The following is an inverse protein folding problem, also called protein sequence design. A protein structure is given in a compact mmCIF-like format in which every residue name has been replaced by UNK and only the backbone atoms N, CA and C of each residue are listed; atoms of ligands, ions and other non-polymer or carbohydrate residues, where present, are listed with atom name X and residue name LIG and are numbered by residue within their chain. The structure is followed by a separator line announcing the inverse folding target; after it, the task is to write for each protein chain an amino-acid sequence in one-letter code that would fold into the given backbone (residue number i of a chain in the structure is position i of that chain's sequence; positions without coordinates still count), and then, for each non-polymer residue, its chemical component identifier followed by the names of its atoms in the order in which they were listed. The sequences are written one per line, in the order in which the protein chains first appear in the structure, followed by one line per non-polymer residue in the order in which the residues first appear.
data_IF_534769599692
#
_entry.id   IF_534769599692
#
_cell.length_a   1.000
_cell.length_b   1.000
_cell.length_c   1.000
_cell.angle_alpha   90.00
_cell.angle_beta   90.00
_cell.angle_gamma   90.00
#
_symmetry.space_group_name_H-M   'P 1'
#
loop_
_entity.id
_entity.type
_entity.pdbx_description
1 polymer ?
#
# COMPACT_ATOMS: atom_id res chain seq x y z
N UNK A 1 42.23 55.77 8.39
CA UNK A 1 42.48 54.64 9.55
C UNK A 1 41.00 53.99 9.36
N UNK A 2 40.86 52.73 9.78
CA UNK A 2 40.02 51.34 10.33
C UNK A 2 38.72 51.61 9.98
N UNK A 3 37.86 50.64 8.86
CA UNK A 3 37.84 49.26 9.50
C UNK A 3 37.08 49.01 8.11
N UNK A 4 37.09 47.55 7.29
CA UNK A 4 36.25 46.87 7.10
C UNK A 4 34.94 46.38 7.87
N UNK A 5 33.72 46.35 6.74
CA UNK A 5 32.91 44.74 7.58
C UNK A 5 31.78 44.74 7.17
N UNK A 6 31.69 43.98 6.12
CA UNK A 6 30.02 43.23 5.49
C UNK A 6 28.57 44.12 5.07
N UNK A 7 27.94 44.49 3.87
CA UNK A 7 28.09 43.28 2.92
C UNK A 7 26.95 42.38 3.04
N UNK A 8 25.75 41.91 2.75
CA UNK A 8 24.39 41.27 3.33
C UNK A 8 23.60 41.57 4.41
N UNK A 9 22.60 42.79 3.85
CA UNK A 9 21.38 42.54 4.79
C UNK A 9 20.93 43.91 3.62
N UNK A 10 20.31 43.22 2.31
CA UNK A 10 18.48 43.78 2.06
C UNK A 10 18.41 42.78 0.80
N UNK A 11 17.91 42.24 0.65
CA UNK A 11 16.20 42.38 0.07
C UNK A 11 15.16 41.21 1.16
N UNK A 12 14.04 41.26 1.02
CA UNK A 12 13.26 40.40 1.29
C UNK A 12 11.89 39.80 0.44
N UNK A 13 11.07 38.84 0.55
CA UNK A 13 10.16 38.87 -0.24
C UNK A 13 9.95 37.76 -1.44
N UNK A 14 9.49 36.84 -1.73
CA UNK A 14 9.40 35.40 -2.82
C UNK A 14 10.34 34.61 -2.62
N UNK A 15 9.76 33.21 -2.60
CA UNK A 15 9.95 32.11 -2.83
C UNK A 15 9.16 30.84 -1.72
N UNK A 16 7.58 30.73 -1.88
CA UNK A 16 7.27 29.73 -3.02
C UNK A 16 6.82 28.71 -2.48
N UNK A 17 5.51 28.30 -1.94
CA UNK A 17 5.57 27.00 -1.66
C UNK A 17 5.88 25.75 -2.48
N UNK A 18 6.17 24.85 -1.94
CA UNK A 18 7.02 23.27 -2.45
C UNK A 18 6.52 22.74 -0.75
N UNK A 19 5.78 22.08 -0.67
CA UNK A 19 5.68 20.95 0.50
C UNK A 19 4.98 19.73 -0.48
N UNK A 20 6.30 18.82 -1.01
CA UNK A 20 6.02 17.62 -1.58
C UNK A 20 5.97 16.35 -0.91
N UNK A 21 4.65 16.10 -0.69
CA UNK A 21 4.58 14.69 -0.32
C UNK A 21 4.98 13.40 -0.72
N UNK A 22 5.92 12.74 -0.07
CA UNK A 22 6.28 11.48 -0.40
C UNK A 22 5.79 10.60 0.00
N UNK A 23 5.63 9.60 -0.70
CA UNK A 23 5.28 7.93 -0.60
C UNK A 23 4.58 7.00 0.38
N UNK A 24 3.13 7.34 -0.27
CA UNK A 24 2.27 6.28 0.70
C UNK A 24 2.66 4.75 -1.07
N UNK A 25 3.40 4.13 -0.40
CA UNK A 25 2.81 2.99 -1.56
C UNK A 25 2.04 2.04 -0.81
N UNK A 26 1.64 1.35 -2.07
CA UNK A 26 -0.15 0.53 -1.99
C UNK A 26 0.23 -0.49 -1.91
N UNK A 27 -0.29 -1.20 -0.86
CA UNK A 27 -1.04 -2.48 -0.54
C UNK A 27 -1.20 -3.65 -0.12
N UNK A 28 -0.61 -4.66 -0.82
CA UNK A 28 -1.11 -5.99 -1.74
C UNK A 28 -1.66 -6.95 -0.43
N UNK A 29 -2.69 -7.33 0.45
CA UNK A 29 -3.02 -8.49 1.30
C UNK A 29 -3.06 -9.90 0.94
N UNK A 30 -2.43 -10.98 1.44
CA UNK A 30 -2.89 -12.32 1.79
C UNK A 30 -4.20 -12.84 2.40
N UNK A 31 -4.68 -13.78 2.01
CA UNK A 31 -5.37 -14.56 2.84
C UNK A 31 -5.82 -15.89 2.56
N UNK A 32 -5.05 -16.88 2.79
CA UNK A 32 -4.98 -18.37 2.56
C UNK A 32 -6.05 -18.79 3.66
N UNK A 33 -6.97 -19.48 3.20
CA UNK A 33 -7.55 -20.60 3.98
C UNK A 33 -7.56 -21.15 4.89
N UNK A 34 -7.94 -21.62 5.91
CA UNK A 34 -7.79 -22.74 6.81
C UNK A 34 -8.74 -23.66 6.46
N UNK A 35 -8.35 -25.21 5.84
CA UNK A 35 -9.89 -25.82 6.32
C UNK A 35 -9.11 -27.50 6.82
N UNK A 36 -9.69 -27.64 7.76
CA UNK A 36 -10.08 -29.13 8.61
C UNK A 36 -10.74 -30.32 8.02
N UNK A 37 -10.39 -30.68 7.84
CA UNK A 37 -10.97 -32.36 8.27
C UNK A 37 -12.05 -33.15 6.90
N UNK A 38 -12.20 -34.18 6.30
CA UNK A 38 -12.77 -35.26 6.27
C UNK A 38 -12.01 -36.32 5.48
N UNK A 39 -11.78 -37.45 6.95
CA UNK A 39 -11.89 -39.35 6.73
C UNK A 39 -11.72 -39.50 5.22
N UNK A 40 -11.16 -40.45 5.23
CA UNK A 40 -11.42 -41.89 4.93
C UNK A 40 -11.11 -42.76 3.81
N UNK A 41 -9.56 -43.60 4.17
CA UNK A 41 -9.57 -45.46 3.49
C UNK A 41 -8.81 -45.44 2.16
N UNK A 42 -7.10 -46.04 3.32
CA UNK A 42 -6.38 -46.62 2.23
C UNK A 42 -6.10 -47.17 0.26
N UNK A 43 -4.82 -47.22 0.26
CA UNK A 43 -4.10 -48.17 0.38
C UNK A 43 -2.68 -47.95 -0.05
N UNK A 44 -1.55 -48.70 0.28
CA UNK A 44 0.13 -48.63 -0.06
C UNK A 44 0.04 -49.05 -1.59
N UNK A 45 1.31 -48.13 -1.99
CA UNK A 45 2.52 -48.80 -2.68
C UNK A 45 3.68 -47.42 -3.30
N UNK A 46 4.28 -47.63 -2.95
CA UNK A 46 5.78 -47.06 -3.15
C UNK A 46 5.80 -47.31 -5.27
N UNK A 47 6.79 -46.42 -5.48
CA UNK A 47 7.51 -46.76 -6.59
C UNK A 47 7.88 -45.28 -7.00
N UNK A 48 9.27 -44.93 -6.66
CA UNK A 48 10.12 -44.27 -7.68
C UNK A 48 10.63 -44.56 -9.19
N UNK A 49 10.25 -43.60 -10.33
CA UNK A 49 10.85 -43.59 -11.22
C UNK A 49 10.93 -41.72 -11.68
N UNK A 50 11.82 -41.31 -12.01
CA UNK A 50 12.40 -40.38 -13.18
C UNK A 50 11.55 -39.94 -13.66
N UNK A 51 11.67 -38.65 -14.33
CA UNK A 51 11.59 -37.75 -14.91
C UNK A 51 12.46 -36.45 -15.25
N UNK A 52 13.57 -36.24 -15.78
CA UNK A 52 14.58 -35.28 -16.34
C UNK A 52 13.57 -35.01 -17.67
N UNK A 53 13.30 -33.78 -18.12
CA UNK A 53 14.48 -32.88 -18.48
C UNK A 53 12.92 -31.32 -18.42
N UNK A 54 13.18 -29.83 -18.08
CA UNK A 54 14.18 -29.24 -18.68
C UNK A 54 14.26 -27.40 -17.68
N UNK A 55 15.66 -27.29 -17.36
CA UNK A 55 16.06 -26.08 -17.27
C UNK A 55 15.47 -25.34 -17.35
N UNK A 56 14.97 -24.09 -16.60
CA UNK A 56 14.64 -22.79 -16.71
C UNK A 56 14.50 -22.00 -15.44
N UNK A 57 16.07 -21.93 -14.83
CA UNK A 57 16.17 -21.06 -13.62
C UNK A 57 15.67 -20.19 -13.90
N UNK A 58 14.85 -19.66 -13.21
CA UNK A 58 14.48 -18.41 -12.83
C UNK A 58 14.44 -18.25 -11.25
N UNK A 59 15.43 -17.09 -10.61
CA UNK A 59 16.01 -17.01 -9.22
C UNK A 59 14.31 -17.22 -7.98
N UNK A 60 14.79 -17.67 -6.97
CA UNK A 60 13.99 -17.18 -5.58
C UNK A 60 13.61 -16.09 -5.20
N UNK A 61 12.42 -15.46 -4.85
CA UNK A 61 12.34 -14.04 -3.93
C UNK A 61 10.97 -14.22 -3.35
N UNK A 62 10.24 -14.43 -4.14
CA UNK A 62 8.65 -13.38 -4.05
C UNK A 62 7.78 -14.71 -2.89
N UNK A 63 7.79 -14.56 -1.82
CA UNK A 63 6.96 -15.16 -0.59
C UNK A 63 5.49 -13.97 -0.43
N UNK A 64 4.65 -14.59 -0.15
CA UNK A 64 3.67 -13.90 0.35
C UNK A 64 3.88 -13.20 1.92
N UNK A 65 3.45 -12.02 1.99
CA UNK A 65 3.68 -11.64 3.42
C UNK A 65 3.85 -11.89 4.69
N UNK A 66 2.83 -13.37 4.63
CA UNK A 66 2.84 -14.20 5.90
C UNK A 66 3.77 -15.09 5.68
N UNK A 67 4.76 -15.36 5.15
CA UNK A 67 6.16 -16.39 4.63
C UNK A 67 6.71 -15.51 4.88
N UNK A 68 6.73 -14.30 4.60
CA UNK A 68 7.72 -13.09 5.14
C UNK A 68 7.65 -12.81 7.03
N UNK A 69 6.49 -12.77 7.21
CA UNK A 69 6.09 -12.39 8.77
C UNK A 69 6.91 -13.90 9.27
N UNK A 70 6.19 -15.05 9.23
CA UNK A 70 7.01 -16.27 9.70
C UNK A 70 8.69 -16.44 9.57
N UNK A 71 9.05 -16.30 8.76
CA UNK A 71 10.59 -15.88 8.34
C UNK A 71 11.66 -15.34 9.52
N UNK A 72 10.39 -14.09 9.63
CA UNK A 72 11.24 -13.16 10.54
C UNK A 72 10.07 -12.74 12.03
N UNK A 73 9.32 -14.16 12.44
CA UNK A 73 8.73 -14.48 13.55
C UNK A 73 9.63 -14.27 14.87
N UNK A 74 10.70 -14.46 15.30
CA UNK A 74 11.67 -14.10 16.08
C UNK A 74 12.11 -12.67 16.58
N UNK A 75 12.19 -12.05 15.03
CA UNK A 75 12.36 -10.25 14.66
C UNK A 75 11.47 -9.55 15.37
N UNK A 76 10.23 -10.24 15.40
CA UNK A 76 8.78 -9.22 15.55
C UNK A 76 9.04 -9.77 17.09
N UNK A 77 8.80 -10.74 17.69
CA UNK A 77 9.20 -11.15 18.92
C UNK A 77 10.07 -10.42 19.71
N UNK A 78 10.88 -10.21 19.67
CA UNK A 78 12.29 -9.49 19.99
C UNK A 78 12.29 -8.05 19.95
N UNK A 79 11.67 -7.88 18.51
CA UNK A 79 10.77 -5.55 18.58
C UNK A 79 10.56 -5.76 19.62
N UNK A 80 9.21 -6.28 20.39
CA UNK A 80 8.79 -6.10 21.46
C UNK A 80 9.40 -5.63 22.82
N UNK A 81 10.15 -6.84 23.26
CA UNK A 81 11.28 -6.73 24.07
C UNK A 81 11.95 -5.48 23.65
N UNK A 82 12.54 -5.28 22.67
CA UNK A 82 13.37 -3.96 22.92
C UNK A 82 13.23 -2.83 22.23
N UNK A 83 11.47 -2.66 21.96
CA UNK A 83 11.68 -1.16 21.55
C UNK A 83 9.59 -0.88 22.36
N UNK A 84 9.48 -2.02 22.55
CA UNK A 84 7.71 -2.22 22.82
C UNK A 84 7.09 -1.98 21.94
N UNK A 85 7.14 -1.83 20.38
CA UNK A 85 6.17 -1.75 19.43
C UNK A 85 5.21 -3.24 19.05
N UNK A 86 3.82 -3.28 18.69
CA UNK A 86 3.44 -3.99 18.87
C UNK A 86 3.74 -4.97 17.53
N UNK A 87 3.93 -6.18 17.78
CA UNK A 87 4.27 -6.66 16.61
C UNK A 87 3.31 -7.05 15.41
N UNK A 88 1.79 -6.63 15.52
CA UNK A 88 0.96 -5.97 14.52
C UNK A 88 0.48 -5.20 14.07
N UNK A 89 0.79 -4.10 14.99
CA UNK A 89 0.83 -2.71 14.54
C UNK A 89 1.81 -2.54 13.55
N UNK A 90 3.23 -3.19 14.47
CA UNK A 90 4.40 -3.01 12.94
C UNK A 90 4.58 -3.48 11.87
N UNK A 91 3.91 -4.73 11.59
CA UNK A 91 2.99 -5.17 10.11
C UNK A 91 2.68 -4.74 9.44
N UNK A 92 1.27 -3.78 10.23
CA UNK A 92 0.76 -2.77 9.40
C UNK A 92 1.29 -1.15 8.98
N UNK A 93 1.79 -1.15 10.17
CA UNK A 93 2.40 0.26 9.53
C UNK A 93 3.44 0.15 8.75
N UNK A 94 4.38 -1.22 8.78
CA UNK A 94 5.21 -1.32 7.06
C UNK A 94 4.74 -1.29 6.02
N UNK A 95 3.08 -2.09 6.56
CA UNK A 95 2.62 -1.84 5.23
C UNK A 95 2.51 -0.91 4.19
N UNK A 96 1.57 0.12 5.05
CA UNK A 96 1.75 1.72 5.11
C UNK A 96 2.63 2.16 4.57
N UNK A 97 4.16 1.65 4.91
CA UNK A 97 5.75 2.89 4.36
C UNK A 97 5.85 2.26 3.15
N UNK A 98 5.80 0.81 3.24
CA UNK A 98 7.14 0.01 1.74
C UNK A 98 6.14 -1.07 0.98
N UNK A 99 4.76 -1.31 1.84
CA UNK A 99 3.92 -2.63 0.72
C UNK A 99 4.35 -3.68 0.81
N UNK A 100 5.49 -3.90 1.92
CA UNK A 100 6.63 -5.14 1.52
C UNK A 100 7.33 -4.99 0.32
N UNK A 101 7.10 -3.96 -0.48
CA UNK A 101 7.80 -4.17 -1.70
C UNK A 101 9.43 -4.32 -2.01
N UNK A 102 9.82 -5.22 -2.37
CA UNK A 102 11.49 -5.48 -2.94
C UNK A 102 11.59 -4.81 -3.95
N UNK A 103 10.51 -3.99 -4.74
CA UNK A 103 10.68 -2.59 -5.69
C UNK A 103 11.18 -1.40 -4.64
N UNK A 104 10.88 -1.36 -3.66
CA UNK A 104 11.22 0.14 -2.87
C UNK A 104 12.31 -0.03 -2.43
N UNK A 105 13.48 0.43 -2.65
CA UNK A 105 14.89 0.33 -2.16
C UNK A 105 15.50 0.77 -0.86
N UNK A 106 14.68 1.32 -0.03
CA UNK A 106 14.74 1.88 1.46
C UNK A 106 14.25 0.19 2.08
N UNK A 107 13.01 -0.20 1.84
CA UNK A 107 12.75 -1.64 2.13
C UNK A 107 13.67 -2.62 1.44
N UNK A 108 13.98 -3.19 0.16
CA UNK A 108 14.64 -4.30 0.03
C UNK A 108 16.11 -4.18 -0.21
N UNK A 109 16.71 -3.07 0.04
CA UNK A 109 18.12 -2.76 0.07
C UNK A 109 18.75 -2.63 1.19
N UNK A 110 17.88 -1.50 2.05
CA UNK A 110 18.22 -0.60 3.23
C UNK A 110 17.80 -1.48 4.22
N UNK A 111 16.67 -2.42 4.20
CA UNK A 111 16.13 -3.57 5.09
C UNK A 111 15.24 -2.52 5.91
N UNK A 112 14.90 -1.15 5.63
CA UNK A 112 14.28 -0.05 6.62
C UNK A 112 13.12 -0.61 6.25
N UNK A 113 12.48 -0.62 7.34
CA UNK A 113 10.39 -1.29 7.60
C UNK A 113 10.00 -0.49 7.82
N UNK A 114 10.08 0.65 7.13
CA UNK A 114 9.71 1.66 6.54
C UNK A 114 10.00 3.58 7.42
N UNK A 115 10.44 4.23 6.57
CA UNK A 115 10.74 5.89 7.74
C UNK A 115 11.69 6.20 8.23
N UNK A 116 12.30 5.03 9.20
CA UNK A 116 13.34 5.06 10.12
C UNK A 116 14.95 6.00 9.44
N UNK A 117 14.92 7.67 9.98
CA UNK A 117 15.64 7.86 9.44
C UNK A 117 17.20 8.00 10.25
N UNK A 118 18.28 8.10 9.34
CA UNK A 118 19.42 7.87 10.35
C UNK A 118 19.53 9.14 11.55
N UNK A 119 20.18 8.41 12.85
CA UNK A 119 20.85 9.43 13.27
C UNK A 119 21.69 9.38 13.98
N UNK A 120 22.02 7.98 14.60
CA UNK A 120 23.67 7.67 15.13
C UNK A 120 23.54 6.27 15.13
N UNK A 121 24.42 5.33 15.39
CA UNK A 121 24.64 4.12 15.97
C UNK A 121 24.46 3.91 17.88
N UNK A 122 24.20 5.08 18.44
CA UNK A 122 23.93 5.25 19.77
C UNK A 122 22.41 5.13 20.15
N UNK A 123 21.70 5.41 19.03
CA UNK A 123 20.62 5.41 18.77
C UNK A 123 19.65 3.65 18.49
N UNK A 124 20.69 2.72 18.80
CA UNK A 124 20.47 1.00 18.32
C UNK A 124 21.12 0.27 19.45
N UNK A 125 21.24 0.46 20.24
CA UNK A 125 22.82 -0.44 21.36
C UNK A 125 22.23 -1.72 21.45
N UNK A 126 20.05 -2.18 21.20
CA UNK A 126 19.80 -2.95 21.58
C UNK A 126 20.17 -4.29 20.18
N UNK A 127 19.34 -3.41 19.34
CA UNK A 127 19.80 -3.81 18.22
C UNK A 127 21.47 -4.45 18.21
N UNK A 128 22.78 -3.39 18.10
CA UNK A 128 23.72 -3.77 17.71
C UNK A 128 24.01 -5.04 18.68
N UNK A 129 23.52 -5.27 19.81
CA UNK A 129 23.77 -6.06 20.90
C UNK A 129 23.18 -7.54 20.00
N UNK A 130 21.82 -7.46 19.75
CA UNK A 130 21.79 -8.89 18.96
C UNK A 130 21.84 -9.46 17.27
N UNK A 131 22.49 -8.02 16.96
CA UNK A 131 22.70 -8.42 15.59
C UNK A 131 23.98 -8.08 15.05
N UNK A 132 25.30 -7.34 16.09
CA UNK A 132 26.23 -7.38 15.95
C UNK A 132 26.84 -5.91 15.68
N UNK A 133 28.27 -5.20 15.63
CA UNK A 133 28.05 -4.27 15.45
C UNK A 133 28.01 -3.20 13.51
N UNK A 134 28.10 -4.20 12.67
CA UNK A 134 27.83 -3.66 11.08
C UNK A 134 26.07 -3.80 11.20
N UNK A 135 25.51 -4.47 12.05
CA UNK A 135 23.77 -4.47 12.35
C UNK A 135 23.35 -3.08 11.31
N UNK A 136 24.08 -1.78 11.47
CA UNK A 136 22.86 -0.34 11.76
C UNK A 136 24.16 0.29 11.17
N UNK A 137 23.35 1.26 9.69
CA UNK A 137 24.38 2.06 9.53
C UNK A 137 23.76 2.96 8.49
N UNK A 138 24.16 4.66 8.78
CA UNK A 138 23.82 5.89 7.99
C UNK A 138 23.81 5.98 6.82
N UNK A 139 24.74 4.54 6.20
CA UNK A 139 24.87 4.39 4.65
C UNK A 139 25.16 2.88 4.21
N UNK A 140 24.74 2.76 2.70
CA UNK A 140 24.11 1.68 2.29
C UNK A 140 23.50 1.36 0.89
N UNK A 141 23.19 0.48 0.22
CA UNK A 141 22.25 0.65 -0.48
C UNK A 141 20.91 1.25 -0.39
N UNK A 142 19.91 1.95 -0.71
CA UNK A 142 18.82 2.09 -0.39
C UNK A 142 18.36 3.24 0.59
N UNK A 143 19.61 3.67 0.85
CA UNK A 143 19.84 4.87 2.26
C UNK A 143 19.30 6.50 1.62
N UNK A 144 20.00 6.45 -0.05
CA UNK A 144 19.60 8.07 -0.63
C UNK A 144 18.44 8.29 -0.76
N UNK A 145 17.36 7.79 -0.77
CA UNK A 145 15.92 7.69 -1.86
C UNK A 145 14.98 8.64 -0.95
N UNK A 146 15.90 9.41 0.40
CA UNK A 146 14.57 10.33 1.60
C UNK A 146 14.45 11.40 0.17
N UNK A 147 13.06 11.42 1.72
CA UNK A 147 12.45 12.98 1.40
C UNK A 147 12.64 14.03 1.14
N UNK A 148 14.02 14.40 1.02
CA UNK A 148 14.80 15.38 0.39
C UNK A 148 14.55 16.63 1.76
N UNK A 149 13.66 15.88 2.59
CA UNK A 149 13.67 17.02 4.29
C UNK A 149 15.06 17.11 5.10
N UNK A 150 16.00 16.04 4.73
CA UNK A 150 17.44 16.66 5.19
C UNK A 150 17.53 15.02 6.34
N UNK A 151 18.63 14.13 5.89
CA UNK A 151 18.93 12.88 6.26
C UNK A 151 19.10 11.63 5.35
N UNK A 152 19.62 10.66 5.10
CA UNK A 152 19.19 9.69 4.88
C UNK A 152 19.16 8.12 5.53
N UNK A 153 17.78 7.59 5.09
CA UNK A 153 17.32 6.70 5.70
C UNK A 153 18.38 5.42 6.15
N UNK A 154 17.98 5.28 7.44
CA UNK A 154 18.91 3.81 8.60
C UNK A 154 18.52 2.42 7.27
N UNK A 155 19.91 2.31 6.86
CA UNK A 155 20.56 0.67 6.55
C UNK A 155 20.39 -0.12 7.73
N UNK A 156 19.94 -1.15 7.77
CA UNK A 156 20.29 -2.28 8.19
C UNK A 156 20.89 -3.67 7.93
N UNK A 157 21.28 -4.63 7.88
CA UNK A 157 21.88 -5.62 7.20
C UNK A 157 21.11 -6.39 6.88
N UNK A 158 19.94 -6.74 7.17
CA UNK A 158 18.91 -7.33 6.90
C UNK A 158 17.57 -7.30 7.98
N UNK A 159 16.64 -7.83 7.32
CA UNK A 159 15.07 -7.50 7.82
C UNK A 159 14.64 -8.05 9.07
N UNK A 160 15.43 -8.58 10.06
CA UNK A 160 15.93 -9.22 11.44
C UNK A 160 16.15 -7.93 12.15
N UNK A 161 17.24 -7.59 11.22
CA UNK A 161 17.63 -6.36 12.29
C UNK A 161 17.20 -5.33 11.79
N UNK A 162 16.28 -4.80 10.88
CA UNK A 162 15.41 -4.00 10.65
C UNK A 162 14.01 -3.79 11.14
N UNK A 163 13.38 -4.30 11.56
CA UNK A 163 12.36 -4.88 12.59
C UNK A 163 12.41 -4.58 14.08
N UNK A 164 13.65 -5.24 14.24
CA UNK A 164 13.86 -4.78 15.99
C UNK A 164 14.80 -3.52 15.87
N UNK A 165 15.52 -2.42 14.62
CA UNK A 165 15.79 -1.43 14.92
C UNK A 165 14.98 -0.46 14.92
N UNK A 166 13.88 -0.71 14.22
CA UNK A 166 12.80 0.29 13.91
C UNK A 166 11.96 0.08 15.22
N UNK A 167 11.42 -0.66 15.91
CA UNK A 167 10.96 -0.56 17.11
C UNK A 167 12.41 0.14 18.40
N UNK A 168 13.00 -0.36 18.38
CA UNK A 168 14.64 0.37 19.32
C UNK A 168 13.90 2.04 18.82
N UNK A 169 14.44 2.38 17.46
CA UNK A 169 14.11 3.84 16.80
C UNK A 169 13.15 4.66 17.78
N UNK A 170 11.59 3.84 17.56
CA UNK A 170 10.53 4.97 18.09
C UNK A 170 10.37 4.79 19.68
N UNK A 171 10.86 4.00 20.32
CA UNK A 171 11.07 3.28 21.72
C UNK A 171 12.10 4.61 22.46
N UNK A 172 12.89 5.31 21.63
CA UNK A 172 13.68 6.37 22.07
C UNK A 172 13.49 7.86 21.77
N UNK A 173 11.92 8.00 20.97
CA UNK A 173 11.44 9.27 20.53
C UNK A 173 10.24 9.02 21.66
N UNK A 174 10.16 11.15 22.06
CA UNK A 174 9.65 11.21 23.06
C UNK A 174 8.12 11.14 22.55
N UNK A 175 8.17 11.79 21.06
CA UNK A 175 6.90 11.76 20.42
C UNK A 175 6.13 10.33 19.97
N UNK A 176 6.63 9.20 20.56
CA UNK A 176 6.22 8.08 19.93
C UNK A 176 5.88 7.13 21.30
N UNK A 177 5.90 8.01 22.83
CA UNK A 177 5.89 7.35 23.94
C UNK A 177 4.37 6.56 24.22
N UNK A 178 3.53 7.08 23.58
CA UNK A 178 2.08 6.62 23.95
C UNK A 178 1.67 5.20 23.39
N UNK A 179 2.75 4.96 21.97
CA UNK A 179 3.03 3.50 21.48
C UNK A 179 3.68 3.06 22.06
N UNK A 180 4.32 2.82 22.95
CA UNK A 180 5.64 2.10 23.74
C UNK A 180 4.34 1.39 24.66
N UNK A 181 4.81 -0.21 24.41
CA UNK A 181 3.88 -0.96 25.65
C UNK A 181 2.83 -0.67 25.53
N UNK A 182 2.07 -0.23 24.38
CA UNK A 182 0.77 -0.08 23.92
C UNK A 182 0.26 -1.67 23.52
N UNK A 183 -0.74 -1.99 24.16
CA UNK A 183 -0.77 -3.77 23.80
C UNK A 183 -2.69 -3.81 22.82
N UNK A 184 -3.01 -2.75 22.68
CA UNK A 184 -3.96 -2.58 21.63
C UNK A 184 -3.73 -2.01 20.21
N UNK A 185 -3.75 -2.70 19.35
CA UNK A 185 -3.11 -2.12 17.68
C UNK A 185 -3.02 -1.20 17.23
N UNK A 186 -4.54 -0.71 17.54
CA UNK A 186 -5.09 0.45 16.36
C UNK A 186 -4.79 1.47 17.88
N UNK A 187 -4.53 1.32 18.94
CA UNK A 187 -4.18 2.44 19.68
C UNK A 187 -2.77 2.79 19.89
N UNK A 188 -2.30 1.87 19.47
CA UNK A 188 -0.56 1.74 18.90
C UNK A 188 -0.58 2.89 18.02
N UNK A 189 -1.43 2.61 16.81
CA UNK A 189 -0.56 3.01 15.32
C UNK A 189 -1.28 4.64 15.57
N UNK A 190 -2.76 4.67 16.38
CA UNK A 190 -2.91 6.23 16.40
C UNK A 190 -1.83 6.80 17.21
N UNK A 191 -1.40 6.35 18.29
CA UNK A 191 -0.53 7.32 18.79
C UNK A 191 0.79 7.42 18.20
N UNK A 192 1.44 6.24 17.03
CA UNK A 192 2.31 6.82 16.06
C UNK A 192 1.79 7.95 14.88
N UNK A 193 0.89 7.89 14.59
CA UNK A 193 0.15 8.93 13.77
C UNK A 193 -0.17 9.96 13.99
N UNK A 194 -0.52 10.46 15.55
CA UNK A 194 -0.32 11.57 16.35
C UNK A 194 1.06 11.99 16.73
N UNK A 195 1.79 10.93 17.26
CA UNK A 195 3.28 11.04 17.20
C UNK A 195 3.99 12.24 16.17
N UNK A 196 3.51 12.43 14.85
CA UNK A 196 3.75 12.83 13.68
C UNK A 196 4.26 11.81 12.87
N UNK A 197 4.20 10.68 12.49
CA UNK A 197 5.55 9.83 11.88
C UNK A 197 5.37 10.35 10.33
N UNK A 198 3.96 10.69 9.80
CA UNK A 198 3.76 10.92 8.54
C UNK A 198 3.35 12.73 8.54
N UNK A 199 3.20 13.51 7.71
CA UNK A 199 2.48 14.25 6.91
C UNK A 199 0.84 14.01 6.66
N UNK A 200 0.89 13.29 6.17
CA UNK A 200 -0.29 12.94 5.80
C UNK A 200 -1.65 13.23 6.44
N UNK A 201 -2.52 13.97 5.95
CA UNK A 201 -3.68 14.02 7.10
C UNK A 201 -4.59 12.85 7.58
N UNK A 202 -4.40 11.63 6.45
CA UNK A 202 -5.26 10.52 6.43
C UNK A 202 -4.18 9.13 7.07
N UNK A 203 -3.16 9.47 7.59
CA UNK A 203 -2.36 8.72 7.89
C UNK A 203 -3.42 7.76 9.23
N UNK A 204 -3.43 8.44 10.11
CA UNK A 204 -4.57 7.23 11.15
C UNK A 204 -5.45 6.59 10.72
N UNK A 205 -6.34 7.20 9.39
CA UNK A 205 -7.16 6.38 8.76
C UNK A 205 -6.55 5.27 7.95
N UNK A 206 -5.95 5.39 7.45
CA UNK A 206 -4.85 4.38 6.49
C UNK A 206 -4.35 3.46 7.54
N UNK A 207 -4.11 3.57 8.34
CA UNK A 207 -3.42 2.77 9.68
C UNK A 207 -4.57 2.31 10.47
N UNK A 208 -5.53 2.75 10.78
CA UNK A 208 -6.63 1.89 11.09
C UNK A 208 -7.06 0.99 9.99
N UNK A 209 -7.56 1.13 8.95
CA UNK A 209 -7.88 0.34 7.86
C UNK A 209 -7.19 -0.64 7.65
N UNK A 210 -5.42 -0.56 7.62
CA UNK A 210 -4.01 -1.67 7.30
C UNK A 210 -4.44 -2.93 8.48
N UNK A 211 -4.61 -2.05 9.68
CA UNK A 211 -4.62 -2.80 10.96
C UNK A 211 -6.18 -3.93 10.88
N UNK A 212 -7.27 -3.41 10.45
CA UNK A 212 -8.17 -4.13 10.30
C UNK A 212 -8.05 -5.61 9.49
N UNK A 213 -7.12 -5.15 8.58
CA UNK A 213 -7.37 -5.85 6.97
C UNK A 213 -6.29 -6.69 7.02
N UNK A 214 -5.18 -6.65 7.83
CA UNK A 214 -3.66 -7.28 7.67
C UNK A 214 -3.33 -7.02 9.15
N UNK A 215 -2.85 -5.98 9.65
CA UNK A 215 -2.50 -6.24 11.58
C UNK A 215 -3.21 -6.94 12.24
N UNK A 216 -4.41 -7.04 12.24
CA UNK A 216 -5.13 -8.05 13.08
C UNK A 216 -4.79 -9.44 12.43
N UNK A 217 -4.49 -10.17 11.84
CA UNK A 217 -4.52 -11.56 11.69
C UNK A 217 -3.26 -12.21 12.05
N UNK A 218 -2.28 -10.62 12.57
CA UNK A 218 -0.62 -11.32 13.43
C UNK A 218 -1.01 -11.31 14.78
N UNK A 219 -2.35 -10.94 15.47
CA UNK A 219 -2.38 -10.88 16.68
C UNK A 219 -1.74 -12.50 18.13
N UNK A 220 -1.35 -13.29 16.90
CA UNK A 220 -0.73 -14.67 17.72
C UNK A 220 0.52 -13.42 17.97
N UNK A 221 1.77 -12.94 17.32
CA UNK A 221 2.72 -12.67 17.22
C UNK A 221 2.80 -11.60 18.34
N UNK A 222 1.84 -10.94 18.76
CA UNK A 222 1.56 -9.97 20.08
C UNK A 222 0.89 -10.71 21.40
N UNK A 223 0.64 -12.19 21.04
CA UNK A 223 0.05 -12.99 21.99
C UNK A 223 1.61 -13.44 22.55
N UNK A 224 2.31 -13.98 21.93
CA UNK A 224 3.75 -14.58 21.55
C UNK A 224 4.34 -14.03 22.54
N UNK A 225 5.19 -12.23 21.77
CA UNK A 225 5.63 -11.28 22.48
C UNK A 225 5.20 -10.71 23.49
N UNK A 226 3.75 -10.23 23.98
CA UNK A 226 3.64 -10.68 25.06
C UNK A 226 3.58 -11.60 26.50
N UNK A 227 3.37 -12.66 26.15
CA UNK A 227 4.06 -13.98 26.74
C UNK A 227 5.27 -14.11 27.49
N UNK A 228 6.39 -13.70 25.81
CA UNK A 228 7.43 -13.70 26.71
C UNK A 228 8.15 -12.56 27.35
N UNK A 229 8.25 -11.39 26.84
CA UNK A 229 8.55 -10.02 27.61
C UNK A 229 7.82 -9.37 28.40
N UNK A 230 6.43 -9.82 28.82
CA UNK A 230 5.33 -9.29 29.84
C UNK A 230 4.85 -8.24 28.77
N UNK A 231 4.00 -7.38 29.64
CA UNK A 231 3.21 -6.17 28.66
C UNK A 231 3.37 -4.51 28.65
N UNK A 232 4.67 -4.36 29.60
CA UNK A 232 5.15 -3.37 29.71
C UNK A 232 6.88 -3.80 29.64
N UNK A 233 7.83 -4.45 28.72
CA UNK A 233 9.24 -4.26 28.60
C UNK A 233 9.54 -3.36 28.49
N UNK A 234 9.73 -2.33 28.22
CA UNK A 234 9.89 -0.70 27.97
C UNK A 234 9.88 0.01 29.16
N UNK A 235 11.09 -0.28 30.32
CA UNK A 235 11.06 1.39 31.09
C UNK A 235 10.79 2.37 30.10
N UNK A 236 10.00 3.27 30.32
CA UNK A 236 9.42 4.29 29.52
C UNK A 236 10.16 5.47 30.07
N UNK A 237 11.53 5.50 29.79
CA UNK A 237 12.73 7.08 30.18
C UNK A 237 13.06 7.05 31.05
N UNK A 238 14.25 6.33 31.13
CA UNK A 238 15.30 7.50 32.27
C UNK A 238 16.51 8.00 31.15
N UNK A 239 16.39 9.07 31.42
CA UNK A 239 17.80 10.22 31.06
C UNK A 239 18.85 9.87 29.86
N UNK A 240 18.44 9.88 29.06
CA UNK A 240 19.53 10.11 27.88
C UNK A 240 19.19 10.66 26.59
N UNK A 241 18.81 12.11 26.74
CA UNK A 241 19.33 13.03 25.54
C UNK A 241 17.78 14.15 25.35
N UNK A 242 18.53 14.76 26.19
CA UNK A 242 17.55 16.43 26.69
C UNK A 242 17.62 17.22 25.03
N UNK A 243 16.31 17.79 24.96
CA UNK A 243 15.78 19.07 24.35
C UNK A 243 15.04 18.23 22.51
N UNK A 244 13.96 18.63 22.31
CA UNK A 244 13.01 20.32 21.41
C UNK A 244 11.98 20.10 21.79
N UNK A 245 11.57 21.23 21.72
CA UNK A 245 10.27 22.13 22.23
C UNK A 245 9.18 21.86 22.02
N UNK A 246 8.23 21.45 22.67
CA UNK A 246 6.73 21.33 22.46
C UNK A 246 6.12 22.86 21.93
N UNK A 247 5.23 22.76 20.57
CA UNK A 247 4.16 23.50 20.83
C UNK A 247 2.91 23.23 20.46
N UNK A 248 1.88 22.72 21.26
CA UNK A 248 0.90 22.35 21.45
C UNK A 248 -0.30 23.53 21.11
N UNK A 249 -1.66 22.84 20.27
CA UNK A 249 -2.67 24.14 20.44
C UNK A 249 -3.84 22.64 19.71
N UNK A 250 -4.59 22.70 20.89
CA UNK A 250 -6.33 21.80 21.32
C UNK A 250 -7.47 22.29 20.38
N UNK A 251 -8.15 21.58 19.95
CA UNK A 251 -9.61 21.75 19.55
C UNK A 251 -10.30 20.53 19.74
N UNK A 252 -11.80 20.84 20.41
CA UNK A 252 -12.51 18.99 20.71
C UNK A 252 -13.88 19.48 19.79
N UNK A 253 -14.89 18.21 19.90
CA UNK A 253 -15.82 18.36 19.74
C UNK A 253 -16.87 18.45 18.74
N UNK A 254 -18.20 18.27 18.06
CA UNK A 254 -18.93 17.22 18.35
C UNK A 254 -19.68 16.61 17.87
N UNK A 255 -20.09 15.46 17.27
CA UNK A 255 -21.52 14.51 16.77
C UNK A 255 -22.58 15.83 16.19
N UNK A 256 -24.03 15.23 15.42
CA UNK A 256 -24.25 13.65 14.67
C UNK A 256 -25.24 13.91 13.70
N UNK A 257 -25.89 13.28 13.12
CA UNK A 257 -27.10 12.75 12.81
C UNK A 257 -27.58 12.32 11.28
N UNK A 258 -28.32 10.83 11.16
CA UNK A 258 -28.41 10.03 10.48
C UNK A 258 -29.86 10.16 9.75
N UNK A 259 -30.31 9.86 8.69
CA UNK A 259 -31.53 10.02 7.94
C UNK A 259 -31.29 8.80 6.77
N UNK A 260 -32.17 8.11 6.94
CA UNK A 260 -32.32 6.97 6.04
C UNK A 260 -33.38 7.07 4.72
N UNK A 261 -33.29 6.82 3.77
CA UNK A 261 -34.43 6.22 2.85
C UNK A 261 -34.40 5.50 1.71
N UNK A 262 -35.04 4.72 1.56
CA UNK A 262 -35.14 3.41 0.51
C UNK A 262 -35.02 3.40 -0.34
N UNK A 263 -34.10 2.41 -1.05
CA UNK A 263 -34.32 1.63 -2.71
C UNK A 263 -35.16 2.08 -3.88
N UNK A 264 -34.47 2.66 -5.05
CA UNK A 264 -35.37 1.80 -6.15
C UNK A 264 -33.88 1.01 -6.82
N UNK A 265 -34.24 -0.12 -7.61
CA UNK A 265 -33.36 -0.85 -8.08
C UNK A 265 -33.82 -0.97 -9.70
N UNK A 266 -33.02 0.17 -10.26
CA UNK A 266 -32.61 0.37 -11.80
C UNK A 266 -31.18 0.31 -12.78
N UNK A 267 -31.25 -0.65 -13.17
CA UNK A 267 -30.14 -1.33 -13.51
C UNK A 267 -29.56 -0.30 -14.93
N UNK A 268 -29.17 1.30 -14.39
CA UNK A 268 -28.92 2.18 -15.46
C UNK A 268 -27.74 2.86 -14.64
N UNK A 269 -26.35 2.70 -15.21
CA UNK A 269 -24.91 2.96 -14.48
C UNK A 269 -25.31 4.61 -14.10
N UNK A 270 -24.75 4.61 -12.92
CA UNK A 270 -25.19 6.12 -12.74
C UNK A 270 -24.35 6.83 -13.10
N UNK A 271 -24.67 8.16 -13.60
CA UNK A 271 -24.32 9.19 -14.00
C UNK A 271 -23.02 9.73 -13.71
N UNK A 272 -21.65 10.48 -13.87
CA UNK A 272 -20.64 10.88 -13.36
C UNK A 272 -20.62 11.56 -12.95
N UNK A 273 -20.05 11.97 -11.43
CA UNK A 273 -20.18 13.23 -10.74
C UNK A 273 -21.50 13.09 -9.83
N UNK A 274 -22.11 12.25 -9.90
CA UNK A 274 -23.05 11.99 -8.81
C UNK A 274 -22.87 10.72 -7.87
N UNK A 275 -23.88 10.29 -6.83
CA UNK A 275 -22.96 9.44 -5.67
C UNK A 275 -22.21 9.64 -4.59
N UNK A 276 -22.47 9.68 -3.69
CA UNK A 276 -21.22 9.67 -2.40
C UNK A 276 -20.86 8.16 -2.41
N UNK A 277 -19.13 8.28 -1.86
CA UNK A 277 -18.72 7.32 -1.74
C UNK A 277 -19.50 6.44 -0.74
N UNK A 278 -20.03 5.18 -0.71
CA UNK A 278 -20.28 4.21 0.17
C UNK A 278 -19.86 4.23 1.50
N UNK A 279 -20.69 4.69 2.54
CA UNK A 279 -19.70 4.38 4.05
C UNK A 279 -19.23 3.24 4.44
N UNK A 280 -20.41 1.74 3.78
CA UNK A 280 -19.79 0.72 3.85
C UNK A 280 -18.46 0.11 3.05
N UNK A 281 -18.17 0.79 2.16
CA UNK A 281 -17.06 0.79 1.02
C UNK A 281 -15.71 1.28 2.34
N UNK A 282 -15.16 0.49 2.74
CA UNK A 282 -13.95 0.70 3.56
C UNK A 282 -12.75 0.33 3.03
N UNK A 283 -13.05 -0.85 3.05
CA UNK A 283 -11.54 -1.80 2.27
C UNK A 283 -10.91 -1.33 1.17
N UNK A 284 -9.96 -1.32 0.76
CA UNK A 284 -8.87 -1.07 -0.10
C UNK A 284 -8.95 -1.34 -1.86
N UNK A 285 -9.59 -2.34 -1.79
CA UNK A 285 -10.37 -2.97 -2.86
C UNK A 285 -11.54 -4.15 -2.56
N UNK A 286 -12.10 -5.06 -2.98
CA UNK A 286 -13.05 -5.45 -2.87
C UNK A 286 -12.64 -6.82 -4.44
N UNK A 287 -12.78 -8.10 -4.40
CA UNK A 287 -13.53 -9.04 -5.56
C UNK A 287 -14.67 -9.17 -6.01
N UNK A 288 -14.56 -9.41 -6.72
CA UNK A 288 -16.40 -9.34 -7.30
C UNK A 288 -17.10 -9.85 -6.32
N UNK A 289 -17.35 -10.83 -5.56
CA UNK A 289 -17.73 -11.72 -4.32
C UNK A 289 -17.82 -10.81 -3.29
N UNK A 290 -16.56 -10.13 -2.77
CA UNK A 290 -16.42 -8.99 -1.61
C UNK A 290 -17.14 -7.81 -1.75
N UNK A 291 -17.46 -7.21 -3.35
CA UNK A 291 -18.07 -6.38 -3.24
C UNK A 291 -19.61 -5.64 -2.75
N UNK A 292 -19.30 -4.62 -1.74
CA UNK A 292 -20.37 -4.19 -1.15
C UNK A 292 -21.51 -4.04 -1.91
N UNK A 293 -22.58 -4.34 -1.72
CA UNK A 293 -23.98 -4.37 -2.32
C UNK A 293 -24.19 -2.86 -2.64
N UNK A 294 -24.08 -1.80 -1.70
CA UNK A 294 -23.80 -0.41 -2.20
C UNK A 294 -23.25 0.18 -3.59
N UNK A 295 -22.06 -0.89 -4.16
CA UNK A 295 -20.92 -0.06 -5.04
C UNK A 295 -21.35 -1.14 -6.37
N UNK A 296 -22.23 -1.97 -6.10
CA UNK A 296 -23.25 -2.77 -7.37
C UNK A 296 -23.54 -1.71 -8.66
N UNK A 297 -24.02 -1.19 -8.32
CA UNK A 297 -24.75 0.06 -9.27
C UNK A 297 -23.69 0.96 -9.74
N UNK A 298 -22.40 0.82 -9.47
CA UNK A 298 -21.54 1.93 -10.15
C UNK A 298 -20.26 1.06 -10.99
N UNK A 299 -20.29 -0.24 -10.73
CA UNK A 299 -19.42 -0.92 -11.18
C UNK A 299 -19.87 -0.96 -12.59
N UNK A 300 -18.93 -1.18 -13.62
CA UNK A 300 -18.37 -2.01 -15.13
C UNK A 300 -18.12 -3.33 -14.49
N UNK A 301 -18.91 -3.78 -14.77
CA UNK A 301 -19.14 -5.62 -14.35
C UNK A 301 -18.61 -6.19 -15.62
N UNK A 302 -17.21 -6.55 -15.70
CA UNK A 302 -16.91 -7.27 -16.65
C UNK A 302 -17.18 -8.73 -16.95
N UNK A 303 -18.01 -9.22 -16.85
CA UNK A 303 -18.50 -10.29 -16.59
C UNK A 303 -19.56 -10.09 -17.70
N UNK A 304 -20.57 -9.10 -17.05
CA UNK A 304 -21.62 -8.67 -18.35
C UNK A 304 -21.17 -8.57 -19.51
N UNK A 305 -19.97 -7.77 -19.53
CA UNK A 305 -19.76 -7.42 -21.15
C UNK A 305 -18.53 -8.67 -21.51
N UNK A 306 -18.88 -9.82 -20.99
CA UNK A 306 -17.80 -10.67 -21.79
C UNK A 306 -16.64 -11.45 -21.15
N UNK A 307 -16.40 -10.61 -20.05
CA UNK A 307 -14.64 -11.40 -19.66
C UNK A 307 -15.05 -12.51 -18.68
N UNK A 308 -14.63 -13.20 -18.83
CA UNK A 308 -14.70 -14.15 -17.35
C UNK A 308 -13.90 -14.12 -16.19
N UNK A 309 -14.71 -14.39 -15.22
CA UNK A 309 -13.27 -14.58 -13.96
C UNK A 309 -12.94 -15.51 -13.58
N UNK A 310 -11.58 -16.08 -13.17
CA UNK A 310 -11.06 -17.13 -13.14
C UNK A 310 -10.95 -18.21 -14.29
N UNK A 311 -10.77 -17.40 -15.60
CA UNK A 311 -11.60 -18.11 -16.66
C UNK A 311 -10.52 -17.57 -18.06
N UNK A 312 -10.62 -18.22 -19.29
CA UNK A 312 -10.22 -17.45 -20.46
C UNK A 312 -11.15 -16.55 -21.75
N UNK A 313 -12.17 -16.82 -21.38
CA UNK A 313 -13.09 -15.90 -21.94
C UNK A 313 -13.21 -14.91 -22.14
N UNK A 314 -13.01 -13.91 -23.20
CA UNK A 314 -13.28 -12.72 -23.67
C UNK A 314 -11.49 -12.23 -23.19
N UNK A 315 -10.60 -12.51 -23.06
CA UNK A 315 -9.31 -12.06 -22.24
C UNK A 315 -8.29 -12.33 -23.58
N UNK A 316 -7.29 -10.98 -23.82
CA UNK A 316 -6.72 -10.83 -25.20
C UNK A 316 -5.07 -11.54 -24.79
N UNK A 317 -4.71 -11.46 -23.40
CA UNK A 317 -3.15 -11.87 -23.26
C UNK A 317 -2.68 -13.21 -22.41
N UNK A 318 -3.99 -13.34 -21.38
CA UNK A 318 -4.12 -13.63 -20.62
C UNK A 318 -2.66 -13.85 -19.61
N UNK A 319 -1.76 -13.25 -19.55
CA UNK A 319 -1.23 -12.49 -18.86
C UNK A 319 -0.81 -12.12 -17.21
N UNK A 320 -1.85 -12.00 -16.90
CA UNK A 320 -2.75 -11.61 -15.45
C UNK A 320 -1.93 -10.74 -15.42
N UNK A 321 -1.65 -9.64 -15.64
CA UNK A 321 -0.84 -8.05 -15.49
C UNK A 321 -1.81 -7.22 -15.92
N UNK A 322 -1.96 -6.19 -15.39
CA UNK A 322 -2.87 -4.67 -15.52
C UNK A 322 -3.01 -4.32 -16.84
N UNK A 323 -2.26 -4.53 -18.08
CA UNK A 323 -2.43 -4.24 -19.30
C UNK A 323 -3.25 -5.36 -19.96
N UNK A 324 -3.55 -6.75 -19.50
CA UNK A 324 -4.54 -7.05 -19.78
C UNK A 324 -5.75 -7.57 -19.95
N UNK A 325 -6.02 -6.85 -18.82
CA UNK A 325 -7.12 -6.66 -17.99
C UNK A 325 -7.93 -5.06 -18.51
N UNK A 326 -7.31 -3.94 -18.83
CA UNK A 326 -7.47 -3.17 -19.63
C UNK A 326 -7.51 -2.84 -21.22
N UNK A 327 -6.62 -4.21 -21.88
CA UNK A 327 -6.85 -4.47 -23.08
C UNK A 327 -7.80 -5.08 -23.56
N UNK A 328 -8.24 -5.87 -22.76
CA UNK A 328 -9.40 -7.23 -23.19
C UNK A 328 -10.56 -6.23 -22.52
N UNK A 329 -10.89 -5.50 -21.20
CA UNK A 329 -11.88 -4.92 -21.46
C UNK A 329 -12.56 -3.69 -21.60
N UNK A 330 -11.27 -2.49 -22.25
CA UNK A 330 -11.57 -1.52 -23.37
C UNK A 330 -11.26 -2.19 -24.12
N UNK A 331 -11.24 -2.90 -25.08
CA UNK A 331 -11.81 -3.26 -26.48
C UNK A 331 -13.22 -3.68 -26.36
N UNK A 332 -13.81 -4.18 -25.31
CA UNK A 332 -15.32 -4.23 -24.98
C UNK A 332 -16.10 -3.42 -25.05
N UNK A 333 -15.38 -2.54 -24.26
CA UNK A 333 -16.17 -1.08 -23.69
C UNK A 333 -16.09 -0.35 -24.88
N UNK A 334 -15.17 -0.37 -25.52
CA UNK A 334 -14.74 0.96 -26.82
C UNK A 334 -15.34 0.36 -28.29
N UNK A 335 -15.52 -0.96 -28.30
CA UNK A 335 -16.12 -1.88 -29.53
C UNK A 335 -14.71 -1.97 -30.37
N UNK A 336 -13.14 -2.08 -30.01
CA UNK A 336 -12.10 -2.03 -30.61
C UNK A 336 -11.58 -3.28 -30.19
N UNK A 337 -10.37 -3.87 -31.00
CA UNK A 337 -9.34 -5.08 -31.18
C UNK A 337 -8.28 -5.33 -30.42
N UNK A 338 -7.07 -5.86 -30.47
CA UNK A 338 -6.22 -6.40 -30.17
C UNK A 338 -5.46 -5.36 -28.84
N UNK A 339 -3.80 -5.53 -29.23
CA UNK A 339 -3.21 -5.15 -27.98
C UNK A 339 -2.37 -3.47 -28.65
N UNK A 340 -2.16 -2.66 -27.25
CA UNK A 340 -1.10 -2.00 -27.45
C UNK A 340 0.45 -2.27 -27.15
N UNK A 341 1.14 -1.09 -27.22
CA UNK A 341 2.19 -1.21 -26.36
C UNK A 341 2.78 -0.03 -25.50
N UNK A 342 3.16 -1.02 -24.83
CA UNK A 342 4.16 -0.33 -23.35
C UNK A 342 3.84 -0.75 -22.14
N UNK A 343 3.93 -0.87 -20.70
CA UNK A 343 3.11 -1.15 -19.75
C UNK A 343 2.39 -0.06 -18.98
N UNK A 344 2.00 -0.44 -17.99
CA UNK A 344 0.31 0.60 -17.08
C UNK A 344 0.65 1.52 -17.21
N UNK A 345 2.01 2.49 -17.09
CA UNK A 345 1.96 3.79 -17.10
C UNK A 345 2.01 4.65 -18.71
N UNK A 346 1.85 3.56 -19.50
CA UNK A 346 2.15 3.65 -21.20
C UNK A 346 0.70 4.00 -21.68
N UNK A 347 -0.13 3.30 -20.87
CA UNK A 347 -1.70 2.77 -21.58
C UNK A 347 -2.47 3.79 -21.97
N UNK A 348 -3.12 4.87 -20.92
CA UNK A 348 -3.45 5.85 -21.61
C UNK A 348 -3.28 6.48 -22.55
N UNK A 349 -1.56 7.35 -22.88
CA UNK A 349 -1.27 7.64 -24.15
C UNK A 349 -1.47 6.58 -25.36
N UNK A 350 -1.23 5.19 -25.40
CA UNK A 350 -1.05 4.40 -26.08
C UNK A 350 -2.41 4.06 -26.68
N UNK A 351 -3.79 4.18 -25.88
CA UNK A 351 -5.42 4.51 -26.11
C UNK A 351 -5.87 5.49 -26.57
N UNK A 352 -5.24 7.24 -26.05
CA UNK A 352 -5.24 7.92 -26.80
C UNK A 352 -5.37 8.02 -28.49
N UNK A 353 -3.83 7.34 -28.45
CA UNK A 353 -3.40 7.33 -29.75
C UNK A 353 -4.23 6.50 -30.79
N UNK A 354 -5.03 5.46 -30.30
CA UNK A 354 -5.69 4.33 -30.84
C UNK A 354 -6.99 4.82 -31.05
N UNK A 355 -7.92 6.50 -30.15
CA UNK A 355 -9.04 7.08 -30.56
C UNK A 355 -8.77 7.61 -31.22
N UNK A 356 -7.07 8.32 -31.94
CA UNK A 356 -7.31 9.46 -32.86
C UNK A 356 -7.08 10.98 -31.80
N UNK A 357 -6.94 10.99 -30.33
CA UNK A 357 -7.10 12.18 -29.47
C UNK A 357 -5.73 12.21 -28.60
N UNK A 358 -5.53 12.82 -27.31
CA UNK A 358 -4.25 12.94 -26.80
C UNK A 358 -5.01 12.47 -24.81
N UNK A 359 -4.06 12.05 -24.23
CA UNK A 359 -4.40 11.94 -23.13
C UNK A 359 -5.06 13.08 -22.08
N UNK A 360 -5.91 12.61 -21.47
CA UNK A 360 -6.75 13.61 -20.29
C UNK A 360 -6.25 13.62 -19.26
N UNK A 361 -6.91 15.05 -18.34
CA UNK A 361 -6.45 14.87 -16.86
C UNK A 361 -7.91 14.59 -15.84
N UNK A 362 -9.35 14.47 -17.09
CA UNK A 362 -10.40 14.46 -16.07
C UNK A 362 -11.06 13.16 -16.06
N UNK A 363 -11.04 12.23 -15.26
CA UNK A 363 -11.92 10.90 -14.85
C UNK A 363 -13.55 11.30 -15.92
N UNK A 364 -13.54 9.71 -16.37
CA UNK A 364 -14.88 9.64 -16.61
C UNK A 364 -14.99 7.69 -16.89
N UNK A 365 -16.77 7.32 -16.99
CA UNK A 365 -16.46 6.10 -16.68
C UNK A 365 -16.80 5.37 -18.04
N UNK A 366 -15.26 4.35 -17.83
CA UNK A 366 -15.18 3.45 -19.15
C UNK A 366 -13.97 4.24 -19.76
N UNK A 367 -13.37 5.32 -19.08
CA UNK A 367 -11.74 6.16 -19.66
C UNK A 367 -10.86 4.81 -18.67
N UNK A 368 -9.99 4.86 -19.67
CA UNK A 368 -8.54 3.72 -19.54
C UNK A 368 -8.03 4.70 -18.58
N UNK A 369 -7.27 4.58 -17.77
CA UNK A 369 -6.26 5.21 -16.80
C UNK A 369 -4.84 4.53 -17.19
N UNK A 370 -3.42 5.59 -16.73
CA UNK A 370 -2.43 5.39 -16.41
C UNK A 370 -1.94 5.93 -15.24
N UNK A 371 -1.42 4.95 -14.08
CA UNK A 371 -0.75 6.05 -12.74
C UNK A 371 0.84 4.93 -12.52
N UNK A 372 1.29 6.20 -12.35
CA UNK A 372 2.88 6.27 -11.51
C UNK A 372 3.65 7.31 -12.51
N UNK A 373 5.09 6.97 -12.32
CA UNK A 373 5.98 8.55 -12.47
C UNK A 373 7.09 7.70 -13.41
N UNK A 374 7.21 6.13 -13.41
CA UNK A 374 8.47 5.18 -13.79
C UNK A 374 7.40 4.24 -13.67
N UNK A 375 8.18 3.08 -14.97
CA UNK A 375 8.14 1.93 -15.13
C UNK A 375 8.22 1.01 -14.02
N UNK A 376 7.39 -0.01 -13.99
CA UNK A 376 5.75 -0.32 -15.06
C UNK A 376 4.86 0.71 -15.12
N UNK A 377 4.58 1.37 -14.10
CA UNK A 377 3.21 1.80 -13.38
C UNK A 377 1.96 1.08 -13.26
N UNK A 378 0.77 1.85 -13.60
CA UNK A 378 -0.30 0.62 -13.79
C UNK A 378 -1.50 1.29 -14.39
N UNK A 379 -2.71 0.44 -14.54
CA UNK A 379 -3.60 1.22 -15.37
C UNK A 379 -5.13 -0.57 -15.40
N UNK A 380 -6.11 0.59 -15.74
CA UNK A 380 -7.68 0.15 -15.62
C UNK A 380 -8.19 0.76 -16.20
N UNK A 381 -9.41 0.46 -15.77
CA UNK A 381 -10.77 1.39 -16.31
C UNK A 381 -11.46 1.75 -15.11
N UNK A 382 -12.13 3.41 -15.49
CA UNK A 382 -12.83 3.58 -14.38
C UNK A 382 -14.47 3.20 -14.45
N UNK A 383 -14.77 2.71 -13.11
CA UNK A 383 -16.22 2.60 -13.06
C UNK A 383 -16.80 3.72 -12.93
N UNK A 384 -16.80 4.88 -12.33
CA UNK A 384 -17.37 5.74 -11.86
C UNK A 384 -16.38 6.53 -11.37
N UNK A 385 -17.41 7.73 -11.46
CA UNK A 385 -16.85 9.07 -10.53
C UNK A 385 -17.63 9.41 -9.87
N UNK A 386 -17.63 9.64 -8.57
CA UNK A 386 -18.32 10.03 -7.17
C UNK A 386 -18.48 11.44 -7.43
N UNK A 387 -19.80 12.21 -6.69
CA UNK A 387 -19.86 13.88 -6.63
C UNK A 387 -18.21 14.28 -6.14
N UNK A 388 -17.75 13.55 -5.01
CA UNK A 388 -16.41 14.26 -4.05
C UNK A 388 -14.87 14.28 -5.40
N UNK A 389 -15.41 13.62 -6.29
CA UNK A 389 -14.20 13.62 -7.46
C UNK A 389 -13.50 12.01 -7.18
N UNK A 390 -13.72 11.40 -6.06
CA UNK A 390 -13.43 9.81 -5.98
C UNK A 390 -13.92 9.41 -7.54
N UNK A 391 -13.13 8.00 -7.89
CA UNK A 391 -13.39 7.39 -8.99
C UNK A 391 -13.32 5.85 -8.45
N UNK A 392 -14.46 5.20 -8.60
CA UNK A 392 -13.88 3.46 -8.68
C UNK A 392 -13.85 3.49 -9.85
N UNK A 393 -12.74 2.26 -9.68
CA UNK A 393 -11.53 1.52 -10.74
C UNK A 393 -11.93 0.21 -10.70
N UNK A 394 -11.96 -0.61 -11.70
CA UNK A 394 -11.65 -1.63 -12.11
C UNK A 394 -10.17 -2.42 -12.54
N UNK A 395 -9.25 -2.95 -11.81
CA UNK A 395 -8.21 -3.25 -12.36
C UNK A 395 -7.66 -4.53 -12.06
N UNK A 396 -6.50 -5.14 -12.58
CA UNK A 396 -5.88 -6.58 -12.12
C UNK A 396 -4.38 -6.46 -11.99
N UNK A 397 -3.39 -7.32 -11.41
CA UNK A 397 -2.48 -7.86 -10.54
C UNK A 397 -2.44 -6.34 -9.59
N UNK A 398 -3.48 -6.73 -8.92
CA UNK A 398 -2.97 -6.30 -7.56
C UNK A 398 -2.98 -7.25 -6.10
N UNK A 399 -2.88 -6.85 -5.38
CA UNK A 399 -3.07 -8.29 -4.14
C UNK A 399 -4.56 -8.80 -4.44
N UNK A 400 -5.83 -8.69 -4.65
CA UNK A 400 -6.74 -9.50 -4.84
C UNK A 400 -7.16 -9.36 -6.69
N UNK A 401 -6.31 -9.38 -7.66
CA UNK A 401 -6.45 -10.01 -9.02
C UNK A 401 -5.27 -10.08 -9.31
N UNK A 402 -4.80 -11.05 -10.54
CA UNK A 402 -3.81 -10.84 -11.35
C UNK A 402 -2.84 -12.02 -10.79
N UNK A 403 -1.45 -11.88 -11.81
CA UNK A 403 -0.41 -13.37 -11.41
C UNK A 403 0.32 -12.67 -10.47
N UNK A 404 1.09 -11.20 -10.10
CA UNK A 404 2.20 -11.56 -9.57
C UNK A 404 1.97 -11.42 -8.19
N UNK A 405 0.47 -10.57 -7.35
CA UNK A 405 0.18 -10.60 -6.07
C UNK A 405 -0.39 -12.03 -5.78
N UNK A 406 -1.75 -11.57 -6.26
CA UNK A 406 -3.05 -12.40 -6.30
C UNK A 406 -2.48 -14.27 -6.72
N UNK A 407 -1.24 -14.14 -7.47
CA UNK A 407 -0.91 -15.81 -8.09
C UNK A 407 -2.20 -16.49 -8.92
N UNK A 408 -2.88 -15.56 -9.61
CA UNK A 408 -4.34 -15.98 -10.35
C UNK A 408 -4.56 -14.89 -11.81
N UNK A 409 -4.23 -15.81 -13.07
CA UNK A 409 -4.64 -14.87 -14.10
C UNK A 409 -6.11 -14.64 -14.62
N UNK A 410 -6.26 -13.55 -15.11
CA UNK A 410 -7.99 -13.53 -15.65
C UNK A 410 -8.68 -13.24 -14.54
N UNK A 411 -8.71 -12.27 -13.59
CA UNK A 411 -9.12 -11.70 -12.40
C UNK A 411 -9.33 -10.29 -12.44
N UNK A 412 -9.96 -9.99 -11.84
CA UNK A 412 -10.23 -8.35 -11.33
C UNK A 412 -10.77 -8.20 -10.12
N UNK A 413 -10.39 -6.86 -9.68
CA UNK A 413 -10.72 -6.10 -8.47
C UNK A 413 -11.25 -5.01 -8.64
N UNK A 414 -12.04 -4.16 -7.91
CA UNK A 414 -12.93 -3.44 -7.31
C UNK A 414 -11.81 -2.41 -6.54
N UNK A 415 -11.62 -1.17 -6.96
CA UNK A 415 -11.11 -0.15 -5.78
C UNK A 415 -11.84 1.38 -6.00
N UNK A 416 -11.99 2.21 -4.76
CA UNK A 416 -12.04 3.42 -4.71
C UNK A 416 -10.83 4.16 -4.53
N UNK A 417 -10.63 5.23 -5.61
CA UNK A 417 -9.22 6.26 -5.40
C UNK A 417 -9.72 7.35 -4.91
N UNK A 418 -9.39 8.52 -4.10
CA UNK A 418 -9.38 9.31 -4.06
C UNK A 418 -9.37 10.47 -4.96
N UNK A 419 -9.28 11.65 -5.01
CA UNK A 419 -8.92 13.01 -5.75
C UNK A 419 -7.07 12.90 -5.05
N UNK A 420 -7.07 13.14 -3.99
CA UNK A 420 -5.75 13.20 -3.51
C UNK A 420 -4.48 11.61 -4.21
N UNK A 421 -5.25 10.65 -4.08
CA UNK A 421 -4.58 9.52 -4.88
C UNK A 421 -4.35 9.63 -6.16
N UNK A 422 -5.41 9.32 -6.96
CA UNK A 422 -5.38 10.25 -8.60
C UNK A 422 -4.14 11.54 -8.49
N UNK A 423 -3.81 12.18 -8.04
CA UNK A 423 -3.13 13.12 -7.97
C UNK A 423 -1.67 13.02 -7.58
N UNK A 424 -1.65 12.13 -6.70
CA UNK A 424 0.06 11.44 -5.83
C UNK A 424 0.43 10.53 -7.29
N UNK A 425 -0.42 9.86 -7.71
CA UNK A 425 -0.40 8.31 -8.33
C UNK A 425 -0.30 9.07 -9.73
N UNK A 426 -0.17 10.40 -10.17
CA UNK A 426 -0.03 10.85 -11.41
C UNK A 426 -1.47 10.23 -12.55
N UNK A 427 -2.19 10.29 -11.82
CA UNK A 427 -3.32 9.50 -13.40
C UNK A 427 -3.62 10.89 -14.32
N UNK A 428 -4.00 9.99 -15.72
CA UNK A 428 -4.14 10.21 -16.87
C UNK A 428 -5.43 9.48 -16.93
N UNK A 429 -5.96 9.74 -18.09
CA UNK A 429 -7.15 9.23 -18.54
C UNK A 429 -7.07 9.02 -20.15
N UNK A 430 -7.39 7.94 -20.84
CA UNK A 430 -7.79 7.92 -22.58
C UNK A 430 -9.25 7.63 -22.19
N UNK A 431 -10.27 8.23 -23.58
CA UNK A 431 -10.67 7.71 -24.09
C UNK A 431 -11.60 8.57 -25.22
N UNK A 432 -12.53 7.72 -25.67
CA UNK A 432 -12.99 8.78 -27.45
C UNK A 432 -14.02 9.96 -27.45
N UNK A 433 -12.83 10.96 -28.18
CA UNK A 433 -14.56 11.90 -27.76
C UNK A 433 -15.66 12.08 -28.95
N UNK A 434 -15.36 11.12 -30.09
CA UNK A 434 -16.00 10.79 -30.79
C UNK A 434 -17.26 9.21 -30.67
N UNK A 435 -17.30 8.76 -29.85
CA UNK A 435 -18.06 7.42 -29.32
C UNK A 435 -18.03 7.65 -27.91
N UNK A 436 -19.49 6.76 -27.53
CA UNK A 436 -19.84 6.37 -26.05
C UNK A 436 -18.85 5.03 -25.70
N UNK A 437 -18.60 4.20 -24.32
CA UNK A 437 -18.29 3.74 -23.86
C UNK A 437 -19.46 2.81 -23.66
N UNK A 438 -19.23 1.59 -24.40
CA UNK A 438 -20.70 0.02 -23.34
C UNK A 438 -20.17 -0.24 -22.26
N UNK A 439 -21.09 0.26 -21.28
CA UNK A 439 -21.04 -0.10 -19.92
C UNK A 439 -21.48 -1.08 -19.09
N UNK A 440 -22.54 -1.80 -20.04
CA UNK A 440 -23.37 -2.87 -20.11
C UNK A 440 -24.03 -3.26 -20.98
N UNK A 441 -24.25 -4.05 -20.86
CA UNK A 441 -25.38 -4.97 -22.17
C UNK A 441 -26.72 -5.66 -22.27
#
# INVERSE_FOLDING_TARGET
MKKLIKLKVIVPLVALVAIIFIGVTTIAGILGAVTGSDSNSNCSATTTVTTTSDDSSVSSGDGSIDSFVKAHEEAYIQSWGVGGFLPSASIAQTMAETSFSMSVPSFAEAHNMGGVKWTSADTYPKTIALYGSDSVSGSGSGTSVGDNTGGGYTWFKDFDAGIVGKAEFMSRQTLYSAAINNTDGISTLNAIADGGWATDPNYKVTLANLYNTLGSQYKWLDDKAIAEYGTSPVDTLSDDTANISSSSSSSASAEEEDECEEDESSTSSAADGTGSVPSDATAWGYTPDQLPESLKAYIIDPAQLGLAYDGSTGWVEQSGQCVDLTESLGNLIWGTSGITQGNGIDQASAWATKFGNSVKSEPKAGAIFSSGTSQPGHTGIVCHVFQDGSILIVEQNTPFSGIDYFGKKNTWNFRIVSPSTQTSDHFVYAYSDSKQPTLSK
#
